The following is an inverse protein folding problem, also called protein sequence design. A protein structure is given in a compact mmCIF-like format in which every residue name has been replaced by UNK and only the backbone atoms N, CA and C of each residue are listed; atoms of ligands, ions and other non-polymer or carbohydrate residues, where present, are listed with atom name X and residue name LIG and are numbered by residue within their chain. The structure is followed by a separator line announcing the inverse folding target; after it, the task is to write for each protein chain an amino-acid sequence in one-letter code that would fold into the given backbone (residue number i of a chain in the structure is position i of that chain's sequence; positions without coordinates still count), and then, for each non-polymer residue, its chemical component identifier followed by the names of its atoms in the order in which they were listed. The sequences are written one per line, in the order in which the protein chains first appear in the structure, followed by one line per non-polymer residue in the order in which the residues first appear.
data_IF_200784310434
#
_entry.id   IF_200784310434
#
_cell.length_a   1.000
_cell.length_b   1.000
_cell.length_c   1.000
_cell.angle_alpha   90.00
_cell.angle_beta   90.00
_cell.angle_gamma   90.00
#
_symmetry.space_group_name_H-M   'P 1'
#
loop_
_entity.id
_entity.type
_entity.pdbx_description
1 polymer ?
#
# COMPACT_ATOMS: atom_id res chain seq x y z
N UNK A 1 -81.01 -36.99 22.55
CA UNK A 1 -82.00 -36.49 21.38
C UNK A 1 -80.87 -36.09 20.55
N UNK A 2 -80.86 -35.82 19.13
CA UNK A 2 -79.98 -35.21 18.16
C UNK A 2 -80.20 -33.55 18.77
N UNK A 3 -78.52 -32.90 18.79
CA UNK A 3 -77.96 -32.66 17.18
C UNK A 3 -78.12 -31.19 16.82
N UNK A 4 -76.80 -30.48 17.01
CA UNK A 4 -76.15 -29.09 16.19
C UNK A 4 -74.82 -28.81 16.92
N UNK A 5 -73.88 -29.29 16.15
CA UNK A 5 -72.84 -28.44 16.65
C UNK A 5 -72.43 -27.87 14.90
N UNK A 6 -72.13 -26.74 15.25
CA UNK A 6 -71.36 -26.01 14.01
C UNK A 6 -70.94 -26.16 12.68
N UNK A 7 -71.06 -25.53 11.55
CA UNK A 7 -70.49 -25.56 10.67
C UNK A 7 -68.83 -25.48 10.62
N UNK A 8 -67.88 -25.98 10.51
CA UNK A 8 -67.08 -25.86 10.41
C UNK A 8 -66.75 -26.11 8.90
N UNK A 9 -66.23 -24.36 8.56
CA UNK A 9 -66.31 -24.56 6.73
C UNK A 9 -64.32 -25.33 6.61
N UNK A 10 -64.39 -26.22 6.32
CA UNK A 10 -63.71 -27.07 5.25
C UNK A 10 -62.42 -25.69 4.46
N UNK A 11 -60.89 -25.14 4.50
CA UNK A 11 -60.45 -24.40 3.61
C UNK A 11 -60.14 -25.77 3.03
N UNK A 12 -60.37 -24.85 1.58
CA UNK A 12 -59.71 -25.82 0.34
C UNK A 12 -58.82 -26.50 0.07
N UNK A 13 -58.14 -27.67 -0.09
CA UNK A 13 -56.55 -27.77 -0.28
C UNK A 13 -55.77 -27.39 -0.48
N UNK A 14 -54.34 -27.00 -0.30
CA UNK A 14 -53.89 -26.02 -0.73
C UNK A 14 -53.18 -26.65 -2.14
N UNK A 15 -52.70 -26.24 -3.09
CA UNK A 15 -52.06 -26.72 -4.13
C UNK A 15 -50.68 -27.20 -3.83
N UNK A 16 -51.16 -28.49 -4.18
CA UNK A 16 -49.57 -29.34 -3.67
C UNK A 16 -48.49 -28.73 -4.76
N UNK A 17 -47.56 -27.41 -4.52
CA UNK A 17 -46.76 -27.39 -5.41
C UNK A 17 -45.40 -28.57 -5.16
N UNK A 18 -45.00 -28.89 -6.32
CA UNK A 18 -43.48 -30.25 -6.49
C UNK A 18 -42.55 -29.25 -5.49
N UNK A 19 -41.93 -29.60 -4.82
CA UNK A 19 -40.99 -29.07 -4.44
C UNK A 19 -39.67 -29.21 -4.88
N UNK A 20 -39.54 -28.12 -5.66
CA UNK A 20 -38.74 -27.89 -6.96
C UNK A 20 -37.43 -27.55 -6.04
N UNK A 21 -36.42 -28.98 -6.09
CA UNK A 21 -35.37 -28.75 -5.37
C UNK A 21 -34.50 -27.44 -6.07
N UNK A 22 -34.36 -26.39 -5.54
CA UNK A 22 -33.68 -25.28 -5.34
C UNK A 22 -31.97 -26.05 -5.53
N UNK A 23 -31.62 -25.70 -6.84
CA UNK A 23 -30.13 -26.11 -6.58
C UNK A 23 -29.32 -24.92 -6.31
N UNK A 24 -28.15 -25.26 -5.03
CA UNK A 24 -27.83 -24.07 -4.52
C UNK A 24 -26.55 -23.16 -5.40
N UNK A 25 -26.74 -22.45 -5.57
CA UNK A 25 -25.93 -21.22 -6.36
C UNK A 25 -24.42 -21.71 -6.70
N UNK A 26 -23.89 -22.22 -5.46
CA UNK A 26 -22.66 -22.92 -5.24
C UNK A 26 -21.91 -24.20 -6.51
N UNK A 27 -23.40 -25.00 -6.25
CA UNK A 27 -23.49 -26.19 -7.27
C UNK A 27 -23.44 -25.75 -8.52
N UNK A 28 -24.61 -24.87 -9.24
CA UNK A 28 -24.51 -24.31 -10.41
C UNK A 28 -23.70 -24.13 -11.14
N UNK A 29 -22.48 -23.01 -9.90
CA UNK A 29 -21.48 -22.43 -10.36
C UNK A 29 -19.73 -23.71 -10.74
N UNK A 30 -20.05 -24.29 -9.90
CA UNK A 30 -19.44 -25.72 -9.71
C UNK A 30 -19.52 -26.63 -10.74
N UNK A 31 -20.60 -26.57 -11.03
CA UNK A 31 -21.11 -27.55 -12.88
C UNK A 31 -21.19 -26.84 -14.08
N UNK A 32 -21.24 -25.19 -13.80
CA UNK A 32 -20.82 -24.73 -15.01
C UNK A 32 -19.43 -24.63 -15.77
N UNK A 33 -18.10 -24.58 -14.18
CA UNK A 33 -16.70 -24.62 -14.35
C UNK A 33 -16.76 -25.86 -14.93
N UNK A 34 -17.27 -27.12 -14.95
CA UNK A 34 -16.80 -28.20 -14.41
C UNK A 34 -17.57 -28.48 -16.63
N UNK A 35 -18.39 -27.67 -17.25
CA UNK A 35 -18.40 -28.33 -18.78
C UNK A 35 -17.33 -27.19 -19.35
N UNK A 36 -16.78 -26.49 -18.68
CA UNK A 36 -15.42 -25.81 -19.73
C UNK A 36 -14.10 -25.93 -19.17
N UNK A 37 -14.15 -26.94 -18.76
CA UNK A 37 -13.06 -28.32 -18.56
C UNK A 37 -13.57 -29.33 -19.25
N UNK A 38 -11.95 -29.09 -20.40
CA UNK A 38 -11.94 -30.03 -21.55
C UNK A 38 -12.24 -32.03 -20.94
N UNK A 39 -12.88 -32.82 -21.32
CA UNK A 39 -12.69 -34.16 -21.18
C UNK A 39 -11.74 -34.84 -21.12
N UNK A 40 -10.87 -34.35 -22.26
CA UNK A 40 -9.30 -35.34 -21.78
C UNK A 40 -8.35 -34.75 -21.11
N UNK A 41 -8.09 -36.18 -20.65
CA UNK A 41 -6.91 -35.87 -19.50
C UNK A 41 -6.05 -34.93 -19.82
N UNK A 42 -5.19 -35.39 -20.78
CA UNK A 42 -4.15 -34.90 -21.63
C UNK A 42 -4.26 -33.22 -22.00
N UNK A 43 -5.05 -32.95 -21.96
CA UNK A 43 -5.54 -31.55 -22.40
C UNK A 43 -5.57 -30.51 -21.02
N UNK A 44 -5.97 -31.10 -19.85
CA UNK A 44 -6.11 -30.72 -18.22
C UNK A 44 -5.19 -30.81 -17.73
N UNK A 45 -4.02 -31.83 -17.96
CA UNK A 45 -2.50 -32.01 -17.77
C UNK A 45 -1.77 -30.54 -18.73
N UNK A 46 -2.00 -30.04 -20.04
CA UNK A 46 -1.48 -29.66 -20.36
C UNK A 46 -1.75 -27.99 -20.49
N UNK A 47 -3.03 -27.85 -19.82
CA UNK A 47 -3.50 -26.39 -19.23
C UNK A 47 -2.98 -26.30 -17.94
N UNK A 48 -2.78 -27.11 -17.14
CA UNK A 48 -1.79 -27.09 -15.65
C UNK A 48 -0.51 -27.20 -16.03
N UNK A 49 0.17 -27.65 -16.80
CA UNK A 49 1.30 -27.48 -16.82
C UNK A 49 1.14 -26.07 -17.67
N UNK A 50 0.70 -25.83 -17.99
CA UNK A 50 0.72 -24.26 -18.85
C UNK A 50 0.32 -23.22 -17.44
N UNK A 51 -0.02 -23.36 -17.01
CA UNK A 51 -0.61 -22.76 -15.63
C UNK A 51 0.38 -22.59 -14.38
N UNK A 52 1.09 -23.69 -14.49
CA UNK A 52 2.75 -23.81 -13.65
C UNK A 52 3.39 -23.05 -13.71
N UNK A 53 3.61 -22.99 -15.80
CA UNK A 53 4.72 -22.16 -15.51
C UNK A 53 4.75 -20.91 -16.11
N UNK A 54 3.42 -20.21 -15.48
CA UNK A 54 3.15 -18.57 -15.45
C UNK A 54 3.86 -18.61 -14.31
N UNK A 55 3.95 -19.66 -12.96
CA UNK A 55 4.25 -19.00 -11.76
C UNK A 55 5.35 -18.46 -11.34
N UNK A 56 6.26 -19.40 -12.22
CA UNK A 56 7.92 -18.52 -11.58
C UNK A 56 8.53 -16.78 -12.39
N UNK A 57 7.67 -17.08 -13.81
CA UNK A 57 8.16 -15.31 -14.45
C UNK A 57 6.94 -14.32 -13.17
N UNK A 58 6.21 -14.90 -13.15
CA UNK A 58 4.82 -13.97 -12.08
C UNK A 58 5.96 -13.95 -10.69
N UNK A 59 6.26 -14.62 -10.18
CA UNK A 59 7.42 -14.75 -9.03
C UNK A 59 8.37 -13.72 -8.99
N UNK A 60 8.93 -13.69 -10.06
CA UNK A 60 10.24 -13.07 -10.39
C UNK A 60 9.84 -11.47 -10.25
N UNK A 61 8.89 -11.83 -11.67
CA UNK A 61 7.88 -10.26 -11.73
C UNK A 61 8.23 -9.38 -10.59
N UNK A 62 6.58 -9.79 -9.88
CA UNK A 62 6.59 -9.22 -8.56
C UNK A 62 7.72 -9.11 -7.56
N UNK A 63 8.46 -10.23 -7.05
CA UNK A 63 9.85 -9.98 -6.23
C UNK A 63 10.48 -8.95 -6.56
N UNK A 64 11.41 -9.00 -8.30
CA UNK A 64 11.93 -8.32 -8.79
C UNK A 64 11.21 -6.70 -8.47
N UNK A 65 10.31 -6.22 -8.90
CA UNK A 65 9.45 -5.06 -8.67
C UNK A 65 9.33 -4.65 -7.12
N UNK A 66 9.47 -5.24 -6.38
CA UNK A 66 9.65 -5.51 -4.62
C UNK A 66 10.69 -5.03 -4.30
N UNK A 67 11.90 -5.51 -4.88
CA UNK A 67 13.63 -5.49 -4.81
C UNK A 67 13.56 -4.09 -5.19
N UNK A 68 13.43 -3.67 -6.54
CA UNK A 68 13.72 -2.58 -7.06
C UNK A 68 13.01 -1.25 -6.52
N UNK A 69 11.92 -1.16 -5.99
CA UNK A 69 11.09 -0.94 -5.20
C UNK A 69 11.64 -0.36 -3.51
N UNK A 70 12.38 -1.53 -2.80
CA UNK A 70 12.76 -1.35 -2.24
C UNK A 70 14.42 -0.60 -1.91
N UNK A 71 14.95 -1.07 -3.15
CA UNK A 71 16.16 -0.62 -3.71
C UNK A 71 15.98 1.22 -3.95
N UNK A 72 15.09 1.63 -4.50
CA UNK A 72 14.88 3.21 -4.55
C UNK A 72 14.38 3.82 -3.47
N UNK A 73 13.55 3.39 -2.61
CA UNK A 73 13.12 3.93 -1.19
C UNK A 73 14.52 4.10 -0.66
N UNK A 74 15.66 3.12 -0.35
CA UNK A 74 16.68 2.94 0.05
C UNK A 74 18.25 3.75 -0.82
N UNK A 75 17.86 4.30 -1.56
CA UNK A 75 19.33 4.64 -2.36
C UNK A 75 18.52 5.72 -3.80
N UNK A 76 17.40 6.47 -3.10
CA UNK A 76 16.86 7.47 -4.07
C UNK A 76 17.31 8.81 -3.43
N UNK A 77 18.13 9.23 -2.74
CA UNK A 77 19.01 10.01 -2.24
C UNK A 77 20.63 10.18 -3.06
N UNK A 78 20.85 8.79 -4.13
CA UNK A 78 21.98 8.65 -4.25
C UNK A 78 21.67 9.56 -5.79
N UNK A 79 20.87 9.89 -6.74
CA UNK A 79 21.07 11.04 -7.68
C UNK A 79 20.55 12.43 -7.15
N UNK A 80 20.21 12.27 -5.79
CA UNK A 80 19.83 13.91 -5.20
C UNK A 80 19.44 13.76 -3.94
N UNK A 81 21.23 14.03 -3.28
CA UNK A 81 21.34 13.45 -1.82
C UNK A 81 21.01 14.72 -1.36
N UNK A 82 20.25 14.92 -0.18
CA UNK A 82 19.97 15.41 1.36
C UNK A 82 21.19 17.10 0.61
N UNK A 83 20.41 18.31 1.18
CA UNK A 83 21.47 19.19 1.29
C UNK A 83 22.04 19.20 2.59
N UNK A 84 23.70 19.76 2.68
CA UNK A 84 23.83 19.75 3.93
C UNK A 84 24.03 21.53 4.47
N UNK A 85 23.48 21.57 5.68
CA UNK A 85 23.48 23.29 6.01
C UNK A 85 23.88 22.91 7.20
N UNK A 86 25.09 24.28 7.61
CA UNK A 86 25.64 24.25 8.88
C UNK A 86 24.85 25.70 9.69
N UNK A 87 24.50 24.76 10.48
CA UNK A 87 23.82 25.63 11.39
C UNK A 87 24.41 26.81 12.82
N UNK A 88 24.38 27.89 12.27
CA UNK A 88 25.36 28.78 12.79
C UNK A 88 26.76 28.48 12.09
N UNK A 89 26.94 28.01 11.19
CA UNK A 89 28.32 27.62 9.96
C UNK A 89 28.78 26.42 11.22
N UNK A 90 30.02 26.36 11.09
CA UNK A 90 30.63 24.92 11.96
C UNK A 90 30.84 25.11 13.08
N UNK A 91 29.72 25.37 13.52
CA UNK A 91 29.47 25.23 15.19
C UNK A 91 30.23 23.93 16.39
N UNK A 92 30.80 23.04 15.43
CA UNK A 92 31.56 21.93 15.77
C UNK A 92 32.59 22.44 16.15
N UNK A 93 33.24 23.24 15.17
CA UNK A 93 35.25 23.57 15.45
C UNK A 93 35.02 25.14 16.51
N UNK A 94 34.33 25.55 15.67
CA UNK A 94 34.18 27.17 16.26
C UNK A 94 32.44 27.49 16.90
N UNK A 95 32.69 28.65 17.64
CA UNK A 95 31.83 29.09 18.00
C UNK A 95 30.23 29.81 17.09
N UNK A 96 29.57 29.35 17.14
CA UNK A 96 28.33 29.55 15.96
C UNK A 96 28.05 30.85 15.99
N UNK A 97 27.52 31.11 14.67
CA UNK A 97 27.46 32.64 14.29
C UNK A 97 28.87 33.38 14.44
N UNK A 98 29.50 33.04 14.58
CA UNK A 98 31.16 33.56 14.03
C UNK A 98 31.55 33.51 12.78
N UNK A 99 32.79 34.23 12.47
CA UNK A 99 33.01 34.22 10.88
C UNK A 99 34.03 33.45 11.08
N UNK A 100 34.56 32.50 11.98
CA UNK A 100 35.46 31.32 11.68
C UNK A 100 34.72 30.47 11.72
N UNK A 101 33.48 29.67 12.02
CA UNK A 101 32.37 28.87 12.04
C UNK A 101 31.84 28.54 10.68
N UNK A 102 31.79 30.07 9.88
CA UNK A 102 31.13 30.54 8.71
C UNK A 102 32.43 29.89 7.44
N UNK A 103 33.59 30.20 8.01
CA UNK A 103 34.51 29.62 7.18
C UNK A 103 34.90 28.37 7.14
N UNK A 104 35.08 27.97 7.76
CA UNK A 104 35.23 26.32 7.92
C UNK A 104 33.61 25.47 7.39
N UNK A 105 32.41 26.20 7.76
CA UNK A 105 31.25 25.77 7.10
C UNK A 105 31.58 26.09 5.31
N UNK A 106 32.20 27.02 4.87
CA UNK A 106 32.04 27.44 3.45
C UNK A 106 33.54 26.34 3.11
N UNK A 107 34.55 26.06 3.86
CA UNK A 107 35.76 25.58 3.35
C UNK A 107 35.61 24.13 3.69
N UNK A 108 34.61 23.53 3.77
CA UNK A 108 33.77 22.29 4.19
C UNK A 108 32.76 22.08 3.13
N UNK A 109 32.37 23.13 2.11
CA UNK A 109 31.73 22.93 0.89
C UNK A 109 30.35 22.54 1.22
N UNK A 110 29.70 22.93 2.30
CA UNK A 110 28.18 22.71 2.75
C UNK A 110 27.35 23.10 1.09
N UNK A 111 25.97 23.03 1.37
CA UNK A 111 25.33 23.48 0.44
C UNK A 111 24.54 24.76 1.30
N UNK A 112 24.46 24.78 2.33
CA UNK A 112 23.99 26.17 2.97
C UNK A 112 24.54 26.29 4.41
N UNK A 113 24.98 27.56 4.92
CA UNK A 113 24.76 28.35 5.47
C UNK A 113 23.92 28.74 6.47
N UNK A 114 23.49 28.44 7.57
CA UNK A 114 22.55 29.27 8.51
C UNK A 114 22.71 30.54 9.43
N UNK A 115 22.16 31.37 9.91
CA UNK A 115 22.80 32.57 10.54
C UNK A 115 21.44 33.14 11.07
N UNK A 116 21.73 33.45 12.56
CA UNK A 116 20.37 33.29 13.35
C UNK A 116 20.76 35.06 13.56
N UNK A 117 20.02 36.04 12.97
CA UNK A 117 20.19 37.35 13.21
C UNK A 117 19.07 38.17 14.41
N UNK A 118 20.05 38.57 15.25
CA UNK A 118 19.74 40.11 16.40
C UNK A 118 19.77 40.88 16.04
N UNK A 119 18.74 42.02 16.75
CA UNK A 119 19.05 43.73 16.03
C UNK A 119 19.29 43.73 17.93
N UNK A 120 20.98 44.93 17.89
CA UNK A 120 20.80 45.93 18.80
C UNK A 120 19.62 46.84 18.79
N UNK A 121 20.18 47.72 20.27
CA UNK A 121 19.12 48.57 20.57
C UNK A 121 19.23 50.01 19.91
N UNK A 122 20.47 50.14 19.07
CA UNK A 122 20.72 51.44 17.80
C UNK A 122 20.46 50.53 16.91
N UNK A 123 19.53 49.91 16.08
CA UNK A 123 19.22 48.89 15.28
C UNK A 123 20.36 47.79 14.13
N UNK A 124 21.48 48.32 14.66
CA UNK A 124 22.77 47.12 14.07
C UNK A 124 22.07 45.62 14.09
N UNK A 125 22.35 45.15 13.39
CA UNK A 125 22.11 43.60 12.97
C UNK A 125 23.02 42.93 13.24
N UNK A 126 23.23 41.71 13.91
CA UNK A 126 24.33 40.80 14.47
C UNK A 126 24.05 39.54 14.48
N UNK A 127 24.63 38.94 14.16
CA UNK A 127 24.59 37.49 13.72
C UNK A 127 24.66 36.62 15.34
N UNK A 128 23.99 36.18 15.89
CA UNK A 128 23.62 35.84 17.41
C UNK A 128 22.30 35.47 17.23
N UNK A 129 22.05 33.96 17.76
CA UNK A 129 21.16 33.46 18.35
C UNK A 129 20.28 33.69 19.39
N UNK A 130 20.94 33.98 20.18
CA UNK A 130 20.49 34.51 21.53
C UNK A 130 19.78 36.11 21.57
N UNK A 131 18.63 36.30 22.83
CA UNK A 131 18.29 37.25 22.32
C UNK A 131 18.02 38.38 23.97
#
# INVERSE_FOLDING_TARGET
MRGLLGLGRQPPPLPLFPAGKRASPAATLLFRLRRLLPSSRLFRLLLLLAALSLVPPAFFHFRLRRFNRMRERSCGWIPSPPLVCAHGGDSTNAFPNSMDAFRMALDARVDCVEVDVSRSSDGTLLALHDR
#
